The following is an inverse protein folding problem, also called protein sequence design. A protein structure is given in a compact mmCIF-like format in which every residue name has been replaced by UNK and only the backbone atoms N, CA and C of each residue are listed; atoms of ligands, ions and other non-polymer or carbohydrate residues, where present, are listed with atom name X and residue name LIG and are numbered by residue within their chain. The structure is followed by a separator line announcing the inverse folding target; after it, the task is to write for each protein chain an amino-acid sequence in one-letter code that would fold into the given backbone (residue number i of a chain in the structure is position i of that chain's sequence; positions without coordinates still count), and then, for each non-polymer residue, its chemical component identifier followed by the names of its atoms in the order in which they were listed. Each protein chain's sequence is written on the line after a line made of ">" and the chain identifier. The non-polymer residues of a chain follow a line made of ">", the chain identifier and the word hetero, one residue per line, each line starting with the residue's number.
data_IF_352414605734
#
_entry.id   IF_352414605734
#
_cell.length_a   1.000
_cell.length_b   1.000
_cell.length_c   1.000
_cell.angle_alpha   90.00
_cell.angle_beta   90.00
_cell.angle_gamma   90.00
#
_symmetry.space_group_name_H-M   'P 1'
#
loop_
_entity.id
_entity.type
_entity.pdbx_description
1 polymer ?
#
# COMPACT_ATOMS: atom_id res chain seq x y z
N UNK A 1 -7.31 2.91 -4.46
CA UNK A 1 -6.96 3.72 -3.57
C UNK A 1 -5.66 4.48 -4.60
N UNK A 2 -5.56 5.80 -4.33
CA UNK A 2 -5.30 6.83 -5.44
C UNK A 2 -3.41 7.37 -4.50
N UNK A 3 -3.32 7.33 -3.45
CA UNK A 3 -2.65 7.53 -2.68
C UNK A 3 -1.41 7.22 -2.94
N UNK A 4 -0.04 8.25 -2.96
CA UNK A 4 1.23 7.76 -3.45
C UNK A 4 2.00 7.05 -2.49
N UNK A 5 2.03 5.88 -2.26
CA UNK A 5 2.47 4.81 -2.00
C UNK A 5 3.90 5.05 -1.07
N UNK A 6 4.93 5.94 -2.22
CA UNK A 6 5.98 5.58 -2.16
C UNK A 6 6.25 7.00 -1.04
N UNK A 7 5.92 8.15 -1.37
CA UNK A 7 5.85 9.54 -0.19
C UNK A 7 5.05 8.71 0.94
N UNK A 8 4.13 8.45 0.87
CA UNK A 8 3.28 7.58 2.20
C UNK A 8 4.68 7.03 3.07
N UNK A 9 5.20 5.94 2.45
CA UNK A 9 6.44 4.94 2.85
C UNK A 9 7.80 5.84 3.67
N UNK A 10 7.84 6.69 2.73
CA UNK A 10 9.31 7.90 3.26
C UNK A 10 8.72 8.88 4.49
N UNK A 11 7.86 9.18 4.77
CA UNK A 11 6.93 10.24 5.69
C UNK A 11 6.78 9.10 7.16
N UNK A 12 5.97 7.96 6.69
CA UNK A 12 6.08 6.78 7.70
C UNK A 12 7.25 6.70 8.40
N UNK A 13 8.07 6.74 7.57
CA UNK A 13 9.68 5.91 8.09
C UNK A 13 10.13 7.13 8.65
N UNK A 14 10.23 8.76 8.43
CA UNK A 14 10.58 9.93 9.54
C UNK A 14 10.00 9.99 10.25
N UNK A 15 9.00 9.45 10.73
CA UNK A 15 7.95 9.25 11.94
C UNK A 15 8.48 8.68 12.78
N UNK A 16 8.26 7.37 12.15
CA UNK A 16 8.82 6.31 13.16
C UNK A 16 10.54 5.91 13.24
N UNK A 17 11.47 7.08 13.39
CA UNK A 17 12.27 7.01 13.32
C UNK A 17 13.14 8.57 13.95
N UNK A 18 11.73 9.14 14.26
CA UNK A 18 11.94 10.99 15.12
C UNK A 18 11.09 10.32 16.57
N UNK A 19 10.37 9.35 16.56
CA UNK A 19 9.88 8.92 17.01
C UNK A 19 10.54 7.78 18.38
N UNK A 20 11.47 6.92 17.76
CA UNK A 20 12.09 6.46 18.29
C UNK A 20 14.13 7.20 18.90
N UNK A 21 14.21 7.80 18.54
CA UNK A 21 15.54 8.60 18.48
C UNK A 21 14.43 9.43 19.61
N UNK A 22 13.51 9.86 20.44
CA UNK A 22 13.06 11.03 21.36
C UNK A 22 13.77 12.67 20.53
N UNK A 23 13.67 12.29 19.38
CA UNK A 23 14.25 13.54 18.33
C UNK A 23 13.02 14.26 18.43
N UNK A 24 13.72 16.41 18.71
CA UNK A 24 12.63 17.09 18.85
C UNK A 24 11.40 17.53 17.38
N UNK A 25 12.46 16.64 16.34
CA UNK A 25 12.08 16.70 15.21
C UNK A 25 10.73 15.93 14.76
N UNK A 26 9.95 14.93 15.89
CA UNK A 26 8.74 14.20 15.34
C UNK A 26 7.63 15.18 15.35
N UNK A 27 7.90 16.48 15.86
CA UNK A 27 6.44 17.18 15.40
C UNK A 27 6.12 17.74 14.14
N UNK A 28 7.43 18.06 13.13
CA UNK A 28 7.41 18.21 11.97
C UNK A 28 7.06 17.06 11.14
N UNK A 29 7.64 15.55 11.50
CA UNK A 29 7.47 15.01 10.44
C UNK A 29 5.86 14.20 11.02
N UNK A 30 5.16 14.65 11.75
CA UNK A 30 4.02 14.19 12.28
C UNK A 30 2.91 15.17 11.19
N UNK A 31 3.33 16.53 11.16
CA UNK A 31 2.78 17.72 10.53
C UNK A 31 3.01 17.54 9.39
N UNK A 32 3.90 17.08 8.76
CA UNK A 32 4.07 16.57 7.11
C UNK A 32 3.24 15.24 6.77
N UNK A 33 3.17 14.53 7.65
CA UNK A 33 2.42 13.00 7.48
C UNK A 33 0.82 13.60 7.69
N UNK A 34 0.39 14.23 8.59
CA UNK A 34 -1.29 15.14 8.47
C UNK A 34 -1.28 15.53 7.41
N UNK A 35 -0.66 16.70 6.49
CA UNK A 35 -1.13 17.04 5.41
C UNK A 35 -1.19 16.14 4.03
N UNK A 36 -0.05 15.48 4.49
CA UNK A 36 0.36 14.63 3.16
C UNK A 36 -1.36 13.47 3.31
N UNK A 37 -1.63 12.92 4.60
CA UNK A 37 -3.05 12.07 4.61
C UNK A 37 -4.66 12.81 4.47
N UNK A 38 -3.90 13.86 4.75
CA UNK A 38 -5.61 15.32 4.38
C UNK A 38 -6.62 14.58 5.44
N UNK A 39 -7.81 14.55 5.04
CA UNK A 39 -8.92 14.15 6.07
C UNK A 39 -8.69 12.44 6.85
N UNK A 40 -7.37 11.73 6.48
CA UNK A 40 -7.65 10.38 6.32
C UNK A 40 -6.77 10.14 7.49
N UNK A 41 -7.23 9.18 8.21
CA UNK A 41 -6.19 8.92 9.73
C UNK A 41 -5.11 8.10 8.59
N UNK A 42 -3.57 7.72 9.21
CA UNK A 42 -2.95 6.51 9.34
C UNK A 42 -3.98 5.25 9.29
N UNK A 43 -4.49 5.12 10.28
CA UNK A 43 -5.50 4.26 10.10
C UNK A 43 -6.10 3.55 9.12
N UNK A 44 -6.97 4.64 8.84
CA UNK A 44 -7.95 4.61 7.48
C UNK A 44 -7.04 3.91 6.02
N UNK A 45 -5.87 4.88 6.19
CA UNK A 45 -5.16 4.76 4.76
C UNK A 45 -4.40 3.04 5.10
N UNK A 46 -4.32 2.31 5.82
CA UNK A 46 -3.86 1.11 6.41
C UNK A 46 -5.38 0.24 6.18
N UNK A 47 -5.83 0.63 6.11
CA UNK A 47 -7.28 -0.31 6.33
C UNK A 47 -7.40 -0.36 4.42
N UNK A 48 -7.41 0.86 3.59
CA UNK A 48 -7.78 0.55 2.64
C UNK A 48 -6.65 -0.23 1.73
N UNK A 49 -5.12 0.14 2.48
CA UNK A 49 -4.07 -0.50 1.40
C UNK A 49 -4.23 -2.23 1.79
N UNK A 50 -4.61 -2.29 3.18
CA UNK A 50 -4.99 -3.64 3.43
C UNK A 50 -5.94 -4.55 2.38
N UNK A 51 -7.19 -3.71 1.96
CA UNK A 51 -8.21 -4.38 0.82
C UNK A 51 -7.50 -4.47 -0.25
N UNK A 52 -7.07 -2.91 -0.66
CA UNK A 52 -6.44 -3.16 -1.81
C UNK A 52 -5.11 -4.27 -2.11
N UNK A 53 -4.04 -4.61 -0.82
CA UNK A 53 -3.75 -5.72 -0.92
C UNK A 53 -4.20 -6.86 -1.43
N UNK A 54 -5.19 -7.33 -0.70
CA UNK A 54 -6.04 -8.23 -0.67
C UNK A 54 -6.86 -8.52 -2.33
N UNK A 55 -7.42 -7.47 -2.34
CA UNK A 55 -7.81 -7.37 -4.23
C UNK A 55 -6.82 -7.94 -5.02
N UNK A 56 -5.67 -7.18 -4.76
CA UNK A 56 -4.48 -7.49 -5.44
C UNK A 56 -3.94 -8.81 -5.72
N UNK A 57 -4.25 -9.67 -4.65
CA UNK A 57 -3.80 -10.55 -3.96
C UNK A 57 -4.70 -11.55 -4.85
N UNK A 58 -5.82 -11.44 -4.50
CA UNK A 58 -7.05 -12.12 -5.50
C UNK A 58 -6.85 -12.50 -6.97
N UNK A 59 -6.85 -11.38 -7.69
CA UNK A 59 -6.57 -10.88 -8.90
C UNK A 59 -5.41 -11.88 -9.76
N UNK A 60 -4.02 -11.89 -8.92
CA UNK A 60 -2.98 -12.51 -8.73
C UNK A 60 -3.18 -14.10 -8.89
N UNK A 61 -4.04 -14.59 -8.29
CA UNK A 61 -4.39 -16.07 -8.13
C UNK A 61 -5.28 -16.03 -9.55
N UNK A 62 -6.15 -15.68 -9.63
CA UNK A 62 -6.88 -15.46 -10.90
C UNK A 62 -6.22 -15.60 -11.80
N UNK A 63 -5.29 -14.87 -12.37
CA UNK A 63 -4.23 -14.92 -13.47
C UNK A 63 -3.47 -15.57 -13.57
N UNK A 64 -3.28 -16.30 -12.39
CA UNK A 64 -2.34 -17.43 -12.34
C UNK A 64 -3.18 -18.99 -13.02
N UNK A 65 -4.36 -19.09 -12.37
CA UNK A 65 -4.98 -20.06 -12.59
C UNK A 65 -5.89 -19.98 -13.97
N UNK A 66 -5.87 -18.73 -15.02
CA UNK A 66 -6.27 -18.95 -16.39
C UNK A 66 -4.84 -18.78 -17.33
N UNK A 67 -3.93 -18.78 -16.95
CA UNK A 67 -2.69 -19.02 -17.67
C UNK A 67 -2.08 -20.38 -17.44
N UNK A 68 -2.81 -20.99 -16.67
CA UNK A 68 -2.34 -22.26 -16.04
C UNK A 68 -3.52 -22.93 -17.30
N UNK A 69 -4.59 -22.48 -17.03
CA UNK A 69 -5.89 -23.60 -17.65
C UNK A 69 -5.14 -23.16 -19.61
N UNK A 70 -4.86 -22.22 -19.99
CA UNK A 70 -4.22 -21.87 -20.93
C UNK A 70 -3.19 -22.70 -21.46
N UNK A 71 -2.32 -22.95 -20.86
CA UNK A 71 -0.68 -23.79 -21.05
C UNK A 71 -0.94 -25.33 -21.21
N UNK A 72 -2.33 -26.04 -20.24
CA UNK A 72 -2.84 -26.98 -20.37
C UNK A 72 -3.75 -27.27 -21.66
N UNK A 73 -4.58 -26.54 -22.07
CA UNK A 73 -5.52 -26.78 -23.49
C UNK A 73 -5.33 -25.81 -24.18
N UNK A 74 -4.57 -25.40 -24.92
CA UNK A 74 -3.47 -25.13 -25.98
C UNK A 74 -4.64 -24.88 -27.11
N UNK A 75 -5.68 -25.83 -27.52
CA UNK A 75 -6.18 -25.89 -28.43
C UNK A 75 -8.05 -25.03 -28.54
N UNK A 76 -7.92 -24.68 -27.17
CA UNK A 76 -9.33 -24.17 -27.12
C UNK A 76 -9.30 -22.44 -27.66
N UNK A 77 -7.89 -22.01 -28.10
CA UNK A 77 -7.61 -20.62 -28.40
C UNK A 77 -7.85 -20.27 -29.65
N UNK A 78 -9.00 -20.65 -30.38
CA UNK A 78 -9.38 -20.32 -31.62
C UNK A 78 -10.98 -20.13 -32.02
#
# INVERSE_FOLDING_TARGET
>A
MTIDKQQLQKLLWAEAASFRADCADWKRNTEALDEFLGEKTVGEVALELLSENEALRKECARLTEDNLALLENPGDAL
#
